data_IF_106174098882
#
_entry.id   IF_106174098882
#
_cell.length_a   1.000
_cell.length_b   1.000
_cell.length_c   1.000
_cell.angle_alpha   90.00
_cell.angle_beta   90.00
_cell.angle_gamma   90.00
#
_symmetry.space_group_name_H-M   'P 1'
#
loop_
_entity.id
_entity.type
_entity.pdbx_description
1 polymer ?
#
# COMPACT_ATOMS: atom_id res chain seq x y z
N UNK A 1 22.91 29.95 9.27
CA UNK A 1 23.20 28.82 9.65
C UNK A 1 21.94 27.49 10.13
N UNK A 2 20.65 28.21 10.15
CA UNK A 2 19.31 27.68 9.97
C UNK A 2 19.15 26.81 8.54
N UNK A 3 19.98 26.89 7.36
CA UNK A 3 19.51 26.50 6.22
C UNK A 3 20.29 24.90 6.36
N UNK A 4 21.52 24.92 6.85
CA UNK A 4 21.90 23.22 7.69
C UNK A 4 21.12 22.11 8.27
N UNK A 5 20.17 22.83 8.88
CA UNK A 5 19.00 21.97 9.79
C UNK A 5 17.86 21.34 8.76
N UNK A 6 17.93 22.03 8.12
CA UNK A 6 16.41 21.90 7.40
C UNK A 6 16.99 20.64 6.12
N UNK A 7 17.82 20.80 5.74
CA UNK A 7 18.76 19.84 5.22
C UNK A 7 18.80 18.48 5.71
N UNK A 8 19.72 18.91 6.77
CA UNK A 8 19.54 17.52 7.42
C UNK A 8 18.84 16.72 7.95
N UNK A 9 17.51 17.51 8.23
CA UNK A 9 16.13 16.59 8.47
C UNK A 9 15.70 16.24 7.89
N UNK A 10 15.55 16.82 6.32
CA UNK A 10 15.32 15.90 4.83
C UNK A 10 16.21 14.87 4.32
N UNK A 11 17.46 14.62 4.68
CA UNK A 11 17.98 13.66 4.73
C UNK A 11 18.35 12.54 5.22
N UNK A 12 17.73 12.78 6.91
CA UNK A 12 17.75 11.98 7.56
C UNK A 12 16.15 11.06 7.38
N UNK A 13 15.09 11.94 7.30
CA UNK A 13 13.84 11.42 6.62
C UNK A 13 13.96 10.10 5.34
N UNK A 14 15.17 10.49 4.52
CA UNK A 14 15.04 10.01 3.50
C UNK A 14 15.56 8.69 3.85
N UNK A 15 16.67 8.72 4.50
CA UNK A 15 17.66 7.45 5.05
C UNK A 15 16.29 6.85 5.45
N UNK A 16 15.62 7.32 7.00
CA UNK A 16 14.98 6.34 7.02
C UNK A 16 14.07 5.34 6.39
N UNK A 17 13.14 6.70 5.46
CA UNK A 17 12.55 5.34 4.27
C UNK A 17 12.96 4.40 3.68
N UNK A 18 14.57 4.90 2.97
CA UNK A 18 15.12 3.78 2.76
C UNK A 18 15.66 2.99 3.42
N UNK A 19 16.14 2.84 4.68
CA UNK A 19 16.33 1.89 5.10
C UNK A 19 14.76 1.05 5.86
N UNK A 20 13.39 1.54 6.08
CA UNK A 20 12.45 1.18 6.18
C UNK A 20 12.16 0.52 4.85
N UNK A 21 12.27 1.11 3.83
CA UNK A 21 12.29 0.22 2.36
C UNK A 21 13.03 -0.50 1.69
N UNK A 22 14.05 -0.57 2.79
CA UNK A 22 15.14 -1.84 2.67
C UNK A 22 14.88 -3.13 3.61
N UNK A 23 14.31 -2.60 4.53
CA UNK A 23 13.53 -3.70 5.50
C UNK A 23 12.58 -4.47 5.31
N UNK A 24 11.34 -3.59 4.64
CA UNK A 24 10.32 -4.20 3.79
C UNK A 24 10.72 -4.97 2.38
N UNK A 25 11.44 -4.64 1.78
CA UNK A 25 12.02 -4.80 0.40
C UNK A 25 11.46 -6.75 0.62
N UNK A 26 12.83 -7.08 1.66
CA UNK A 26 12.14 -8.45 2.37
C UNK A 26 10.98 -8.78 2.60
N UNK A 27 10.44 -8.08 2.75
CA UNK A 27 8.81 -8.42 3.12
C UNK A 27 7.55 -8.20 1.95
N UNK A 28 7.97 -6.59 0.80
CA UNK A 28 7.11 -6.16 0.44
C UNK A 28 7.79 -5.56 -0.73
N UNK A 29 6.91 -5.65 -2.13
CA UNK A 29 7.80 -4.69 -3.17
C UNK A 29 7.63 -3.01 -2.81
N UNK A 30 8.88 -2.46 -2.36
CA UNK A 30 9.07 -1.02 -2.26
C UNK A 30 8.02 -0.07 -3.06
N UNK A 31 7.98 -0.60 -4.33
CA UNK A 31 6.84 0.28 -5.73
C UNK A 31 5.30 0.37 -5.03
N UNK A 32 5.14 -0.98 -4.04
CA UNK A 32 3.37 -0.88 -4.22
C UNK A 32 3.09 0.39 -2.48
N UNK A 33 4.10 0.50 -1.85
CA UNK A 33 4.23 1.12 -1.22
C UNK A 33 3.36 2.84 -1.36
N UNK A 34 3.60 3.22 -2.75
CA UNK A 34 2.32 4.48 -2.97
C UNK A 34 1.28 4.10 -3.42
N UNK A 35 0.94 3.00 -3.96
CA UNK A 35 -0.72 2.00 -3.93
C UNK A 35 -1.12 1.98 -2.64
N UNK A 36 -0.59 1.52 -1.22
CA UNK A 36 -1.21 1.38 0.17
C UNK A 36 -1.56 2.78 0.38
N UNK A 37 -0.38 3.73 0.38
CA UNK A 37 -0.71 5.13 0.88
C UNK A 37 -1.77 5.84 0.46
N UNK A 38 -2.34 5.67 -1.04
CA UNK A 38 -3.08 6.06 -1.76
C UNK A 38 -4.82 5.45 -1.43
N UNK A 39 -4.27 4.02 -0.99
CA UNK A 39 -5.58 3.44 -0.83
C UNK A 39 -5.81 3.80 0.42
N UNK A 40 -4.85 4.09 1.53
CA UNK A 40 -5.23 4.52 3.15
C UNK A 40 -5.74 6.23 3.04
N UNK A 41 -5.47 6.70 2.14
CA UNK A 41 -6.69 8.08 1.47
C UNK A 41 -7.53 7.99 1.32
N UNK A 42 -7.90 6.82 0.21
CA UNK A 42 -8.81 7.17 -0.28
C UNK A 42 -10.04 6.06 0.27
N UNK A 43 -9.88 4.87 0.78
CA UNK A 43 -10.67 4.12 1.41
C UNK A 43 -11.35 4.82 2.53
N UNK A 44 -12.71 5.60 1.86
CA UNK A 44 -13.23 6.42 2.74
C UNK A 44 -15.24 5.82 2.93
N UNK A 45 -14.95 4.64 3.75
CA UNK A 45 -16.20 3.47 4.30
C UNK A 45 -16.01 2.63 3.42
N UNK A 46 -16.83 2.31 2.29
CA UNK A 46 -17.16 1.58 1.41
C UNK A 46 -16.06 0.87 0.15
N UNK A 47 -15.14 1.07 0.62
CA UNK A 47 -13.92 0.90 -0.19
C UNK A 47 -13.58 1.51 -1.97
N UNK A 48 -12.80 1.39 -2.65
CA UNK A 48 -13.02 2.48 -3.21
C UNK A 48 -12.53 1.49 -4.95
N UNK A 49 -13.33 1.93 -5.78
CA UNK A 49 -13.68 1.58 -6.76
C UNK A 49 -12.45 0.99 -7.51
N UNK A 50 -12.51 -0.34 -8.05
CA UNK A 50 -11.11 -0.73 -8.87
C UNK A 50 -11.09 -0.39 -9.78
N UNK A 51 -11.87 0.33 -10.65
CA UNK A 51 -11.63 1.37 -11.87
C UNK A 51 -11.10 2.67 -11.93
N UNK A 52 -11.42 2.98 -10.56
CA UNK A 52 -10.68 4.22 -9.98
C UNK A 52 -8.65 3.98 -9.48
N UNK A 53 -8.88 3.03 -8.66
CA UNK A 53 -7.37 2.41 -7.98
C UNK A 53 -6.45 2.44 -9.99
N UNK A 54 -7.37 1.59 -10.79
CA UNK A 54 -6.72 1.26 -11.78
C UNK A 54 -6.35 2.90 -12.60
N UNK A 55 -7.02 3.63 -12.44
CA UNK A 55 -6.62 5.01 -13.73
C UNK A 55 -6.11 5.95 -12.67
N UNK A 56 -5.81 5.56 -11.03
CA UNK A 56 -4.54 6.12 -10.38
C UNK A 56 -3.58 5.56 -10.65
N UNK A 57 -3.23 3.86 -10.25
CA UNK A 57 -2.10 2.99 -10.30
C UNK A 57 -1.34 3.04 -11.84
N UNK A 58 -2.45 3.77 -12.53
CA UNK A 58 -1.51 3.63 -14.58
C UNK A 58 -1.16 1.99 -14.74
N UNK A 59 -1.32 1.22 -13.85
CA UNK A 59 -1.07 -0.40 -14.08
C UNK A 59 -1.35 -1.17 -14.61
N UNK A 60 -1.30 -2.24 -15.51
CA UNK A 60 -1.86 -3.15 -16.04
C UNK A 60 -2.49 -4.13 -15.62
N UNK A 61 -3.59 -4.35 -15.84
CA UNK A 61 -4.45 -5.11 -14.81
C UNK A 61 -4.12 -6.52 -14.52
N UNK A 62 -3.00 -7.23 -15.26
CA UNK A 62 -2.17 -7.93 -14.25
C UNK A 62 -1.23 -7.48 -13.22
N UNK A 63 -1.16 -6.63 -13.39
CA UNK A 63 0.19 -6.20 -12.31
C UNK A 63 -0.69 -5.51 -10.88
N UNK A 64 -2.27 -4.84 -11.51
CA UNK A 64 -2.73 -5.10 -10.64
C UNK A 64 -3.94 -6.10 -9.36
N UNK A 65 -3.99 -7.21 -10.09
CA UNK A 65 -4.26 -8.59 -10.40
C UNK A 65 -2.98 -8.91 -9.40
N UNK A 66 -2.02 -8.72 -9.36
CA UNK A 66 -0.75 -9.22 -8.55
C UNK A 66 -0.52 -8.56 -7.61
N UNK A 67 -0.60 -7.48 -7.56
CA UNK A 67 -0.98 -6.39 -6.20
C UNK A 67 -1.79 -7.24 -5.33
N UNK A 68 -3.15 -7.19 -5.95
CA UNK A 68 -3.88 -7.46 -4.74
C UNK A 68 -4.34 -8.90 -4.47
N UNK A 69 -3.75 -9.88 -5.27
CA UNK A 69 -3.17 -11.39 -4.66
C UNK A 69 -2.60 -11.07 -3.68
N UNK A 70 -1.05 -10.36 -3.98
CA UNK A 70 -0.16 -10.71 -2.76
C UNK A 70 -0.78 -9.64 -1.16
N UNK A 71 -1.26 -9.11 -1.32
CA UNK A 71 -1.75 -8.23 -0.12
C UNK A 71 -2.95 -8.85 0.75
N UNK A 72 -3.74 -9.76 -0.11
CA UNK A 72 -4.67 -10.26 0.09
C UNK A 72 -4.73 -11.55 1.01
N UNK A 73 -3.09 -11.55 1.14
CA UNK A 73 -2.65 -13.15 1.05
C UNK A 73 -3.19 -14.39 0.21
N UNK A 74 -3.22 -14.14 -0.73
CA UNK A 74 -4.27 -15.49 -1.65
C UNK A 74 -2.84 -15.65 -1.91
N UNK A 75 -1.90 -14.81 -3.10
CA UNK A 75 -0.43 -15.58 -3.48
C UNK A 75 0.10 -16.23 -2.06
N UNK A 76 0.74 -17.21 -2.36
CA UNK A 76 1.54 -17.93 -1.75
C UNK A 76 3.42 -18.04 -2.19
N UNK A 77 4.13 -16.52 -2.45
CA UNK A 77 5.21 -16.41 -2.70
C UNK A 77 5.77 -16.06 -0.92
N UNK A 78 6.89 -17.07 -0.45
CA UNK A 78 7.31 -16.53 0.02
C UNK A 78 6.73 -17.27 1.75
N UNK A 79 6.72 -18.59 2.25
CA UNK A 79 6.32 -19.22 3.57
C UNK A 79 6.02 -18.10 4.74
N UNK A 80 6.67 -16.79 4.22
CA UNK A 80 7.37 -15.61 5.41
C UNK A 80 6.04 -14.91 5.97
N UNK A 81 5.66 -14.53 4.73
CA UNK A 81 5.01 -12.90 4.66
C UNK A 81 3.03 -13.68 4.41
N UNK A 82 2.38 -13.25 5.24
CA UNK A 82 1.11 -13.47 4.93
C UNK A 82 0.46 -12.19 5.28
N UNK A 83 -0.07 -11.52 4.31
CA UNK A 83 -0.33 -10.06 3.93
C UNK A 83 -1.65 -10.04 4.40
N UNK A 84 -2.31 -10.09 5.21
CA UNK A 84 -4.23 -9.62 5.17
C UNK A 84 -4.53 -7.86 5.16
N UNK A 85 -3.39 -7.12 4.07
CA UNK A 85 -3.55 -5.77 3.93
C UNK A 85 -4.56 -5.49 3.52
N UNK A 86 -5.04 -5.98 2.20
CA UNK A 86 -6.41 -5.91 1.14
C UNK A 86 -7.64 -6.73 1.30
N UNK A 87 -8.73 -6.16 1.10
CA UNK A 87 -9.99 -7.23 0.36
C UNK A 87 -10.57 -6.99 -0.87
N UNK A 88 -10.62 -7.67 -1.65
CA UNK A 88 -11.55 -6.86 -2.67
C UNK A 88 -13.04 -7.79 -2.51
N UNK A 89 -13.89 -6.75 -2.83
CA UNK A 89 -15.29 -7.31 -2.65
C UNK A 89 -16.03 -6.93 -4.10
N UNK A 90 -16.93 -7.87 -4.70
CA UNK A 90 -17.83 -7.85 -5.24
C UNK A 90 -19.04 -6.82 -4.63
N UNK A 91 -19.11 -6.28 -5.87
CA UNK A 91 -20.80 -5.13 -5.43
C UNK A 91 -21.68 -5.93 -5.55
N UNK A 92 -22.53 -6.30 -4.47
CA UNK A 92 -24.01 -7.49 -4.74
C UNK A 92 -25.05 -6.58 -5.38
N UNK A 93 -25.08 -5.57 -6.15
CA UNK A 93 -26.41 -5.19 -7.12
C UNK A 93 -25.55 -5.03 -8.68
N UNK A 94 -23.90 -5.43 -8.63
CA UNK A 94 -23.38 -5.27 -10.08
C UNK A 94 -22.00 -6.23 -10.27
N UNK A 95 -22.07 -7.55 -10.61
CA UNK A 95 -21.36 -8.25 -10.48
C UNK A 95 -19.47 -7.89 -11.26
N UNK A 96 -20.07 -6.87 -12.05
CA UNK A 96 -19.04 -6.13 -12.74
C UNK A 96 -18.19 -4.97 -12.01
N UNK A 97 -18.57 -4.50 -10.65
CA UNK A 97 -18.41 -3.40 -9.96
C UNK A 97 -17.46 -4.33 -8.79
N UNK A 98 -16.11 -4.27 -8.67
CA UNK A 98 -15.34 -4.61 -7.47
C UNK A 98 -14.59 -3.31 -7.05
N UNK A 99 -14.57 -3.36 -5.66
CA UNK A 99 -13.81 -2.41 -4.64
C UNK A 99 -12.84 -3.11 -3.92
N UNK A 100 -11.60 -2.35 -4.06
CA UNK A 100 -10.24 -2.53 -3.34
C UNK A 100 -10.73 -1.54 -1.81
N UNK A 101 -9.94 -2.60 -0.58
CA UNK A 101 -10.04 -2.02 0.98
C UNK A 101 -8.99 -2.47 1.41
N UNK A 102 -8.53 -1.73 1.97
CA UNK A 102 -7.89 -1.99 3.27
C UNK A 102 -8.12 -2.67 4.12
N UNK A 103 -7.72 -3.58 4.85
CA UNK A 103 -8.31 -4.34 6.66
C UNK A 103 -8.10 -3.28 7.46
N UNK A 104 -7.98 -3.77 8.29
CA UNK A 104 -7.91 -3.27 9.73
C UNK A 104 -7.06 -3.25 10.02
N UNK A 105 -5.70 -4.15 10.03
CA UNK A 105 -4.70 -4.84 9.80
C UNK A 105 -3.80 -4.05 8.52
N UNK A 106 -3.74 -4.33 7.68
CA UNK A 106 -3.85 -3.24 6.32
C UNK A 106 -3.59 -1.66 6.90
N UNK A 107 -4.58 -1.27 7.34
CA UNK A 107 -4.39 -0.09 7.98
C UNK A 107 -3.32 0.61 9.25
N UNK A 108 -3.46 -0.51 9.71
CA UNK A 108 -2.40 -0.30 11.17
C UNK A 108 -1.19 -0.27 10.45
N UNK A 109 -1.13 -1.35 9.52
CA UNK A 109 0.29 -1.42 8.81
C UNK A 109 0.84 0.09 8.59
N UNK A 110 0.09 0.37 7.43
CA UNK A 110 0.14 1.66 6.88
C UNK A 110 0.66 2.69 7.61
N UNK A 111 -0.31 2.68 8.48
CA UNK A 111 0.03 3.98 9.82
C UNK A 111 1.48 3.60 10.51
N UNK A 112 1.59 2.45 10.70
CA UNK A 112 3.09 2.33 11.32
C UNK A 112 4.44 2.77 10.76
N UNK A 113 3.78 2.68 8.80
CA UNK A 113 4.69 3.47 7.74
C UNK A 113 4.86 4.73 8.22
N UNK A 114 3.72 5.50 8.77
CA UNK A 114 3.65 6.61 8.10
C UNK A 114 4.51 7.33 9.59
N UNK A 115 4.30 6.71 10.63
CA UNK A 115 4.91 7.11 11.62
C UNK A 115 6.06 6.99 12.11
N UNK A 116 6.86 6.11 11.14
CA UNK A 116 8.25 6.19 11.05
C UNK A 116 9.08 6.82 10.32
N UNK A 117 8.40 7.60 9.73
CA UNK A 117 8.31 9.05 8.76
C UNK A 117 8.40 10.24 9.23
N UNK A 118 7.92 10.31 10.58
CA UNK A 118 7.65 11.20 10.79
C UNK A 118 9.17 12.22 11.95
#
# INVERSE_FOLDING_TARGET
MESNKIEDKQINRLKALSDYLFQIDDEFPARDLKYLLWLYQHDIGDGVPMSEFRTFSGLPGTTIRRFTLFYSGTMRRCRKIKTNWLTCKRDPGNDVKKTIRLTKEGRRAVEQILETLE
#
